data_IF_451286807365
#
_entry.id   IF_451286807365
#
_cell.length_a   1.000
_cell.length_b   1.000
_cell.length_c   1.000
_cell.angle_alpha   90.00
_cell.angle_beta   90.00
_cell.angle_gamma   90.00
#
_symmetry.space_group_name_H-M   'P 1'
#
loop_
_entity.id
_entity.type
_entity.pdbx_description
1 polymer ?
#
# COMPACT_ATOMS: atom_id res chain seq x y z
N UNK A 1 20.32 -10.71 -11.10
CA UNK A 1 19.36 -11.73 -11.54
C UNK A 1 18.77 -10.85 -12.59
N UNK A 2 18.55 -11.77 -13.66
CA UNK A 2 17.90 -10.81 -14.40
C UNK A 2 15.83 -11.08 -14.56
N UNK A 3 15.45 -9.56 -14.01
CA UNK A 3 13.72 -10.49 -13.84
C UNK A 3 13.31 -9.98 -14.86
N UNK A 4 12.62 -10.96 -15.58
CA UNK A 4 11.59 -10.91 -17.05
C UNK A 4 10.11 -10.54 -16.91
N UNK A 5 9.81 -10.14 -17.42
CA UNK A 5 7.68 -9.45 -17.49
C UNK A 5 7.09 -10.16 -16.60
N UNK A 6 7.31 -11.65 -17.35
CA UNK A 6 6.38 -12.76 -16.71
C UNK A 6 7.11 -13.25 -15.43
N UNK A 7 7.99 -13.26 -14.74
CA UNK A 7 8.50 -13.52 -13.66
C UNK A 7 8.59 -12.56 -12.67
N UNK A 8 8.34 -11.21 -12.99
CA UNK A 8 7.91 -10.30 -11.78
C UNK A 8 6.28 -10.24 -12.13
N UNK A 9 5.43 -10.69 -13.11
CA UNK A 9 4.08 -10.46 -12.66
C UNK A 9 3.43 -11.68 -12.12
N UNK A 10 4.69 -13.51 -12.07
CA UNK A 10 4.17 -14.45 -11.14
C UNK A 10 4.54 -13.90 -9.61
N UNK A 11 5.87 -13.05 -9.61
CA UNK A 11 6.11 -12.68 -8.05
C UNK A 11 4.92 -11.84 -7.39
N UNK A 12 4.13 -10.72 -8.60
CA UNK A 12 3.29 -9.85 -7.76
C UNK A 12 2.34 -10.22 -7.74
N UNK A 13 1.26 -11.83 -8.25
CA UNK A 13 0.45 -12.38 -8.01
C UNK A 13 0.46 -13.42 -7.11
N UNK A 14 1.85 -13.90 -7.00
CA UNK A 14 2.12 -14.80 -6.10
C UNK A 14 1.85 -13.87 -4.90
N UNK A 15 2.86 -12.59 -4.32
CA UNK A 15 2.59 -11.57 -3.12
C UNK A 15 0.78 -11.21 -2.83
N UNK A 16 0.35 -11.14 -3.71
CA UNK A 16 -0.94 -10.60 -4.12
C UNK A 16 -1.94 -12.18 -3.42
N UNK A 17 -1.41 -13.22 -3.24
CA UNK A 17 -2.55 -14.32 -3.00
C UNK A 17 -1.94 -14.53 -1.18
N UNK A 18 -0.52 -13.73 -1.08
CA UNK A 18 -0.43 -13.69 0.52
C UNK A 18 -0.41 -12.42 1.65
N UNK A 19 -1.95 -12.30 1.43
CA UNK A 19 -2.24 -11.01 2.63
C UNK A 19 -1.25 -10.71 3.77
N UNK A 20 -0.53 -12.00 4.32
CA UNK A 20 -0.40 -12.00 5.32
C UNK A 20 1.32 -10.83 4.90
N UNK A 21 1.78 -10.71 3.61
CA UNK A 21 3.21 -9.74 3.68
C UNK A 21 2.35 -8.47 3.54
N UNK A 22 1.26 -8.06 3.39
CA UNK A 22 0.65 -6.65 2.87
C UNK A 22 -0.45 -5.83 3.58
N UNK A 23 -1.19 -7.23 3.49
CA UNK A 23 -2.31 -6.58 4.48
C UNK A 23 -1.94 -6.53 6.14
N UNK A 24 -2.18 -5.09 6.51
CA UNK A 24 -1.64 -4.97 8.13
C UNK A 24 -3.29 -5.07 8.92
N UNK A 25 -4.19 -5.20 8.70
CA UNK A 25 -5.48 -5.35 8.80
C UNK A 25 -6.01 -7.10 9.39
N UNK A 26 -4.91 -7.93 9.30
CA UNK A 26 -4.71 -9.33 9.31
C UNK A 26 -3.84 -9.51 10.67
N UNK A 27 -4.08 -10.36 11.57
CA UNK A 27 -3.49 -10.53 12.88
C UNK A 27 -2.23 -11.39 12.64
N UNK A 28 -2.20 -12.14 11.15
CA UNK A 28 -1.27 -12.99 10.83
C UNK A 28 -0.22 -11.93 10.50
N UNK A 29 -0.44 -10.70 9.92
CA UNK A 29 0.81 -9.91 9.73
C UNK A 29 1.71 -9.73 10.76
N UNK A 30 1.30 -9.77 11.97
CA UNK A 30 1.92 -9.53 13.14
C UNK A 30 2.85 -10.62 13.35
N UNK A 31 2.32 -11.87 13.09
CA UNK A 31 3.40 -12.99 13.50
C UNK A 31 4.65 -13.05 12.25
N UNK A 32 5.80 -13.28 12.82
CA UNK A 32 7.03 -13.43 11.83
C UNK A 32 7.11 -14.42 11.16
N UNK A 33 6.62 -15.48 11.95
CA UNK A 33 6.65 -16.76 11.30
C UNK A 33 5.61 -17.21 9.89
N UNK A 34 4.17 -16.78 9.93
CA UNK A 34 3.64 -16.88 8.56
C UNK A 34 4.68 -15.73 7.87
N UNK A 35 5.01 -14.34 7.92
CA UNK A 35 5.55 -13.92 6.97
C UNK A 35 7.04 -14.61 6.15
N UNK A 36 7.79 -15.29 7.56
CA UNK A 36 8.86 -15.56 6.73
C UNK A 36 8.21 -17.04 5.91
N UNK A 37 7.39 -17.94 5.94
CA UNK A 37 6.63 -19.07 5.52
C UNK A 37 6.11 -18.40 3.83
N UNK A 38 5.15 -17.07 4.15
CA UNK A 38 4.75 -16.98 3.15
C UNK A 38 6.22 -16.35 1.99
N UNK A 39 7.18 -15.78 2.36
CA UNK A 39 7.92 -15.33 1.62
C UNK A 39 9.51 -17.01 1.00
N UNK A 40 9.02 -17.61 2.45
CA UNK A 40 9.91 -18.99 1.15
C UNK A 40 8.99 -19.29 0.33
N UNK A 41 7.46 -19.80 0.48
CA UNK A 41 6.81 -19.84 -0.16
C UNK A 41 6.88 -19.50 -1.61
N UNK A 42 6.89 -17.98 -2.13
CA UNK A 42 6.83 -17.20 -3.18
C UNK A 42 8.26 -17.66 -3.77
N UNK A 43 9.68 -17.68 -3.09
CA UNK A 43 10.96 -17.92 -3.34
C UNK A 43 10.85 -19.20 -3.93
N UNK A 44 10.71 -20.31 -3.23
CA UNK A 44 10.07 -22.00 -4.02
C UNK A 44 9.53 -21.45 -4.78
N UNK A 45 8.32 -21.33 -5.02
CA UNK A 45 7.44 -21.44 -6.45
C UNK A 45 8.04 -20.68 -7.46
N UNK A 46 8.94 -19.64 -7.87
CA UNK A 46 9.73 -19.32 -8.21
C UNK A 46 10.99 -19.25 -8.85
N UNK A 47 11.53 -20.57 -7.43
CA UNK A 47 12.69 -20.76 -7.73
C UNK A 47 14.13 -19.91 -8.18
N UNK A 48 13.51 -19.06 -6.69
CA UNK A 48 14.38 -18.10 -6.46
C UNK A 48 14.90 -17.83 -4.97
N UNK A 49 15.88 -16.94 -4.80
CA UNK A 49 16.14 -16.78 -3.13
C UNK A 49 15.03 -15.80 -2.75
N UNK A 50 14.59 -15.96 -1.22
CA UNK A 50 13.58 -15.20 -0.64
C UNK A 50 14.38 -14.13 -0.46
N UNK A 51 16.04 -13.24 -0.53
CA UNK A 51 16.54 -12.17 0.03
C UNK A 51 16.49 -11.36 -1.82
N UNK A 52 16.23 -12.16 -2.50
CA UNK A 52 16.30 -11.80 -3.80
C UNK A 52 14.77 -11.27 -4.54
N UNK A 53 14.12 -12.57 -3.99
CA UNK A 53 12.22 -11.73 -4.37
C UNK A 53 11.84 -10.72 -2.99
N UNK A 54 12.51 -10.46 -1.72
CA UNK A 54 11.90 -9.67 -0.92
C UNK A 54 12.64 -8.08 -1.43
N UNK A 55 13.95 -7.83 -2.01
CA UNK A 55 14.58 -7.13 -2.58
C UNK A 55 13.75 -6.33 -3.91
N UNK A 56 13.40 -7.47 -4.58
CA UNK A 56 12.73 -6.85 -5.87
C UNK A 56 11.02 -6.75 -5.55
N UNK A 57 10.73 -7.48 -4.48
CA UNK A 57 9.11 -6.71 -3.91
C UNK A 57 9.49 -5.63 -3.60
N UNK A 58 10.53 -5.23 -2.87
CA UNK A 58 10.57 -4.07 -2.03
C UNK A 58 10.66 -2.96 -3.44
N UNK A 59 11.75 -2.85 -4.45
CA UNK A 59 11.77 -1.96 -5.37
C UNK A 59 10.58 -1.63 -6.31
N UNK A 60 9.82 -2.93 -6.21
CA UNK A 60 8.66 -2.57 -7.10
C UNK A 60 7.49 -1.92 -6.46
N UNK A 61 7.04 -2.24 -5.01
CA UNK A 61 6.17 -1.05 -4.19
C UNK A 61 6.55 0.28 -3.95
N UNK A 62 7.99 0.32 -3.66
CA UNK A 62 8.72 1.70 -3.42
C UNK A 62 8.15 2.21 -5.14
N UNK A 63 8.33 1.74 -6.32
CA UNK A 63 8.19 2.13 -7.70
C UNK A 63 6.64 2.86 -7.67
N UNK A 64 5.89 1.85 -7.37
CA UNK A 64 4.42 1.81 -7.72
C UNK A 64 3.78 2.66 -6.30
N UNK A 65 4.64 2.98 -5.04
CA UNK A 65 4.51 3.74 -4.03
C UNK A 65 4.84 5.41 -4.24
N UNK A 66 5.26 5.71 -5.67
CA UNK A 66 5.58 6.65 -6.30
C UNK A 66 4.60 7.35 -7.15
N UNK A 67 4.23 6.08 -8.07
CA UNK A 67 3.68 6.76 -8.94
C UNK A 67 2.18 6.47 -8.65
N UNK A 68 1.31 5.90 -7.68
CA UNK A 68 0.12 6.43 -7.26
C UNK A 68 -0.07 7.56 -6.07
N UNK A 69 0.99 7.81 -5.59
CA UNK A 69 1.57 8.93 -5.11
C UNK A 69 0.68 10.52 -6.29
N UNK A 70 1.06 10.36 -7.27
CA UNK A 70 1.12 11.08 -8.44
C UNK A 70 0.38 11.28 -8.80
N UNK A 71 -0.44 9.95 -9.39
CA UNK A 71 -1.89 9.49 -10.40
C UNK A 71 -2.71 10.36 -8.88
N UNK A 72 -2.49 9.82 -7.31
CA UNK A 72 -3.91 10.94 -6.86
C UNK A 72 -3.37 12.17 -6.04
N UNK A 73 -2.19 12.71 -6.25
CA UNK A 73 -1.94 14.28 -6.10
C UNK A 73 -2.83 14.60 -7.59
N UNK A 74 -2.35 14.31 -8.90
CA UNK A 74 -2.74 14.62 -9.80
C UNK A 74 -4.68 14.37 -10.04
N UNK A 75 -5.33 13.54 -9.52
CA UNK A 75 -6.49 13.52 -8.87
C UNK A 75 -7.15 14.48 -8.48
N UNK A 76 -6.82 14.72 -7.15
CA UNK A 76 -6.86 15.60 -6.46
C UNK A 76 -7.17 17.28 -6.75
N UNK A 77 -5.80 17.97 -7.46
CA UNK A 77 -5.24 18.36 -7.97
C UNK A 77 -6.43 18.81 -8.96
N UNK A 78 -7.23 18.24 -10.06
CA UNK A 78 -7.79 17.92 -10.66
C UNK A 78 -9.69 18.04 -10.19
N UNK A 79 -9.62 17.15 -9.15
CA UNK A 79 -11.23 17.58 -8.56
C UNK A 79 -11.39 19.51 -8.19
N UNK A 80 -10.30 20.04 -8.24
CA UNK A 80 -10.90 21.26 -7.89
C UNK A 80 -11.23 22.06 -9.05
N UNK A 81 -10.57 21.79 -10.07
CA UNK A 81 -11.33 22.38 -11.19
C UNK A 81 -11.94 21.33 -12.57
N UNK A 82 -12.95 20.24 -11.65
CA UNK A 82 -14.70 19.89 -12.29
C UNK A 82 -13.93 18.91 -13.78
N UNK A 83 -12.97 18.43 -13.43
CA UNK A 83 -13.01 17.56 -15.24
C UNK A 83 -12.37 15.83 -14.34
N UNK A 84 -13.30 14.93 -14.78
CA UNK A 84 -13.01 13.93 -15.19
C UNK A 84 -12.07 12.88 -15.02
N UNK A 85 -12.20 12.01 -14.18
CA UNK A 85 -11.18 11.06 -13.95
C UNK A 85 -10.25 10.66 -14.81
N UNK A 86 -8.87 10.88 -14.29
CA UNK A 86 -7.96 10.55 -15.22
C UNK A 86 -7.59 8.84 -14.92
N UNK A 87 -8.24 7.62 -15.65
CA UNK A 87 -7.83 6.75 -15.50
C UNK A 87 -6.28 6.82 -15.90
N UNK A 88 -5.48 6.28 -14.79
CA UNK A 88 -4.11 5.97 -15.08
C UNK A 88 -3.65 4.91 -15.82
N UNK A 89 -3.70 4.75 -16.92
CA UNK A 89 -3.23 3.86 -18.09
C UNK A 89 -2.01 4.07 -18.12
N UNK A 90 -1.63 3.67 -16.66
CA UNK A 90 -0.09 3.31 -16.51
C UNK A 90 0.55 2.14 -17.65
N UNK A 91 1.68 3.30 -18.14
CA UNK A 91 2.62 2.61 -19.19
C UNK A 91 3.70 1.41 -18.27
N UNK A 92 3.59 0.80 -17.04
CA UNK A 92 3.86 0.19 -16.56
C UNK A 92 3.51 -1.33 -16.13
N UNK A 93 3.57 -2.13 -16.81
CA UNK A 93 3.06 -3.41 -16.85
C UNK A 93 2.78 -4.09 -15.59
N UNK A 94 3.25 -4.26 -14.52
CA UNK A 94 3.24 -4.40 -12.99
C UNK A 94 1.99 -3.84 -12.28
N UNK A 95 1.78 -2.20 -13.18
CA UNK A 95 0.77 -1.54 -12.28
C UNK A 95 -0.81 -1.92 -12.31
N UNK A 96 -1.10 -2.69 -13.33
CA UNK A 96 -2.48 -3.32 -13.19
C UNK A 96 -2.39 -4.59 -12.20
N UNK A 97 -1.13 -5.22 -11.99
CA UNK A 97 -1.48 -6.63 -10.80
C UNK A 97 -0.87 -5.82 -9.19
N UNK A 98 -0.39 -4.40 -9.33
CA UNK A 98 -0.40 -4.11 -7.52
C UNK A 98 -1.52 -3.12 -7.87
N UNK A 99 -2.53 -2.75 -8.49
CA UNK A 99 -3.81 -2.22 -7.78
C UNK A 99 -4.29 -2.48 -6.94
N UNK A 100 -4.49 -3.96 -6.46
CA UNK A 100 -4.79 -4.27 -5.16
C UNK A 100 -4.04 -3.25 -4.10
N UNK A 101 -2.74 -2.89 -4.10
CA UNK A 101 -2.37 -2.24 -3.21
C UNK A 101 -2.90 -0.31 -2.57
N UNK A 102 -4.06 -0.54 -4.10
CA UNK A 102 -4.07 1.48 -4.13
C UNK A 102 -5.27 1.23 -2.87
N UNK A 103 -6.17 0.45 -2.44
CA UNK A 103 -7.06 -0.28 -1.75
C UNK A 103 -6.72 0.25 -0.41
N UNK A 104 -5.87 -0.87 -0.01
CA UNK A 104 -5.43 0.27 1.37
C UNK A 104 -4.87 1.28 1.34
N UNK A 105 -4.11 2.35 0.79
CA UNK A 105 -3.61 3.14 0.91
C UNK A 105 -5.05 4.52 0.51
N UNK A 106 -6.02 4.52 0.74
CA UNK A 106 -6.77 5.17 0.88
C UNK A 106 -6.35 5.64 2.65
N UNK A 107 -6.00 7.30 2.62
CA UNK A 107 -6.11 7.73 3.82
C UNK A 107 -6.80 7.36 4.64
N UNK A 108 -6.42 6.96 6.33
CA UNK A 108 -7.73 6.41 6.90
C UNK A 108 -7.42 7.72 7.45
N UNK A 109 -9.56 7.89 6.87
CA UNK A 109 -9.89 9.74 7.53
C UNK A 109 -9.38 9.44 9.33
N UNK A 110 -8.21 9.84 9.22
CA UNK A 110 -7.72 10.83 11.11
C UNK A 110 -8.99 11.67 11.09
N UNK A 111 -10.32 11.44 11.40
CA UNK A 111 -11.03 12.69 12.47
C UNK A 111 -10.11 12.72 13.33
N UNK A 112 -9.65 13.74 12.66
CA UNK A 112 -9.04 14.69 13.74
C UNK A 112 -10.44 14.43 15.11
N UNK A 113 -10.08 14.21 16.31
CA UNK A 113 -11.01 14.46 17.24
C UNK A 113 -10.41 15.10 17.74
N UNK A 114 -10.82 16.47 17.10
CA UNK A 114 -10.25 17.85 17.88
C UNK A 114 -11.46 17.97 19.01
N UNK A 115 -10.62 17.40 20.13
CA UNK A 115 -11.44 17.16 21.61
C UNK A 115 -11.89 18.31 22.01
N UNK A 116 -13.09 18.94 21.90
CA UNK A 116 -13.67 19.99 22.42
C UNK A 116 -12.94 20.15 23.84
N UNK A 117 -12.03 21.68 23.48
CA UNK A 117 -11.80 21.56 25.16
C UNK A 117 -12.72 22.38 25.81
N UNK A 118 -13.47 21.50 26.75
CA UNK A 118 -14.51 21.82 27.36
C UNK A 118 -14.10 23.29 28.42
N UNK A 119 -14.15 24.30 28.37
CA UNK A 119 -14.12 25.63 28.86
C UNK A 119 -14.54 25.06 30.14
N UNK A 120 -13.59 24.87 31.06
CA UNK A 120 -13.71 25.04 32.44
C UNK A 120 -13.72 26.11 33.16
N UNK A 121 -15.29 26.36 32.92
CA UNK A 121 -15.44 28.21 33.55
C UNK A 121 -14.86 27.97 35.52
N UNK A 122 -13.82 28.27 35.48
CA UNK A 122 -13.41 28.24 37.04
C UNK A 122 -14.92 28.88 38.02
N UNK A 123 -15.22 28.35 39.20
CA UNK A 123 -16.26 29.12 39.94
C UNK A 123 -15.90 30.21 40.53
N UNK A 124 -14.98 31.07 40.31
CA UNK A 124 -14.67 32.27 41.06
C UNK A 124 -15.46 34.00 40.26
N UNK A 125 -15.74 33.17 38.95
CA UNK A 125 -16.46 34.20 38.07
C UNK A 125 -17.88 35.09 38.43
N UNK A 126 -18.17 34.33 40.02
CA UNK A 126 -19.80 35.22 40.00
C UNK A 126 -19.79 35.39 41.60
N UNK A 127 -18.58 36.22 41.81
CA UNK A 127 -18.81 37.47 43.31
C UNK A 127 -17.67 38.46 43.39
#
# INVERSE_FOLDING_TARGET
MEWSQDKTLQLIESYRLHPVLWDCKLSEYKLREKRYDAWNEIANSLNVEKDEVERKIKNLTSHFSRESKRVREEKIANTKSGSGASTYEGKWFAFKSMEFLLDRNKPRTTVNTEHPTNFFVPPWENY
#
